data_IF_195895111386
#
_entry.id   IF_195895111386
#
_cell.length_a   1.000
_cell.length_b   1.000
_cell.length_c   1.000
_cell.angle_alpha   90.00
_cell.angle_beta   90.00
_cell.angle_gamma   90.00
#
_symmetry.space_group_name_H-M   'P 1'
#
loop_
_entity.id
_entity.type
_entity.pdbx_description
1 polymer ?
#
# COMPACT_ATOMS: atom_id res chain seq x y z
N UNK A 1 0.70 -43.41 53.70
CA UNK A 1 0.81 -42.45 52.74
C UNK A 1 1.90 -42.00 52.55
N UNK A 2 2.39 -42.18 51.68
CA UNK A 2 3.87 -41.83 51.23
C UNK A 2 3.70 -41.76 49.35
N UNK A 3 4.13 -41.08 49.00
CA UNK A 3 4.67 -41.15 47.57
C UNK A 3 5.95 -41.62 47.44
N UNK A 4 5.43 -42.46 46.24
CA UNK A 4 6.90 -43.06 45.38
C UNK A 4 7.30 -42.69 43.88
N UNK A 5 8.45 -42.67 43.51
CA UNK A 5 8.24 -41.95 42.25
C UNK A 5 9.11 -43.16 41.48
N UNK A 6 8.63 -43.93 40.45
CA UNK A 6 8.48 -45.07 39.50
C UNK A 6 9.23 -45.36 38.17
N UNK A 7 9.02 -44.25 37.59
CA UNK A 7 9.61 -43.79 36.52
C UNK A 7 10.20 -42.64 36.25
N UNK A 8 11.52 -42.58 35.16
CA UNK A 8 11.81 -41.23 35.07
C UNK A 8 12.44 -41.93 33.28
N UNK A 9 11.75 -41.15 32.35
CA UNK A 9 12.23 -41.86 30.87
C UNK A 9 13.12 -40.43 30.16
N UNK A 10 13.91 -40.84 29.08
CA UNK A 10 14.80 -40.12 28.87
C UNK A 10 15.24 -40.03 27.21
N UNK A 11 14.18 -40.09 26.28
CA UNK A 11 14.33 -39.45 24.83
C UNK A 11 13.46 -40.62 23.94
N UNK A 12 13.11 -40.09 22.54
CA UNK A 12 11.96 -40.81 21.67
C UNK A 12 12.18 -42.11 21.31
N UNK A 13 13.29 -42.72 21.35
CA UNK A 13 13.01 -44.17 20.97
C UNK A 13 13.74 -45.45 22.14
N UNK A 14 14.44 -45.34 22.68
CA UNK A 14 14.83 -46.11 23.62
C UNK A 14 14.37 -46.15 25.31
N UNK A 15 13.51 -46.84 25.52
CA UNK A 15 12.79 -46.79 26.76
C UNK A 15 14.02 -47.60 27.79
N UNK A 16 14.44 -46.89 28.56
CA UNK A 16 14.92 -47.45 29.61
C UNK A 16 14.43 -46.51 31.35
N UNK A 17 13.97 -48.48 31.87
CA UNK A 17 13.49 -48.35 33.23
C UNK A 17 14.05 -47.78 34.49
N UNK A 18 14.80 -46.67 35.34
CA UNK A 18 15.15 -47.15 36.10
C UNK A 18 14.02 -46.48 37.44
N UNK A 19 14.42 -48.12 37.98
CA UNK A 19 13.51 -47.93 39.11
C UNK A 19 14.44 -48.07 40.91
N UNK A 20 14.23 -46.62 41.38
CA UNK A 20 14.59 -46.54 42.40
C UNK A 20 13.04 -46.28 43.21
N UNK A 21 12.94 -47.20 44.12
CA UNK A 21 11.45 -46.61 44.73
C UNK A 21 12.22 -45.89 46.39
N UNK A 22 11.39 -44.51 46.27
CA UNK A 22 12.11 -44.06 47.62
C UNK A 22 10.89 -44.62 48.93
N UNK A 23 11.75 -44.65 49.98
CA UNK A 23 10.73 -45.34 51.31
C UNK A 23 9.38 -44.65 51.26
N UNK A 24 8.71 -45.03 51.83
CA UNK A 24 7.21 -44.67 52.01
C UNK A 24 7.39 -43.44 53.34
N UNK A 25 7.46 -42.13 52.59
CA UNK A 25 6.88 -40.99 53.92
C UNK A 25 7.98 -40.11 52.87
N UNK A 26 9.31 -40.60 52.50
CA UNK A 26 10.18 -39.00 51.83
C UNK A 26 9.47 -38.66 51.28
N UNK A 27 9.39 -37.08 51.36
CA UNK A 27 9.23 -36.02 50.91
C UNK A 27 10.03 -34.93 49.91
N UNK A 28 11.13 -35.75 49.70
CA UNK A 28 12.30 -35.25 48.89
C UNK A 28 13.17 -36.63 48.18
N UNK A 29 13.69 -36.77 47.08
CA UNK A 29 14.25 -37.76 46.48
C UNK A 29 15.59 -36.85 45.98
N UNK A 30 16.73 -37.43 45.59
CA UNK A 30 17.95 -36.97 44.96
C UNK A 30 18.22 -38.28 43.86
N UNK A 31 17.94 -37.87 42.50
CA UNK A 31 18.59 -38.60 41.60
C UNK A 31 19.81 -37.99 40.77
N UNK A 32 21.00 -39.03 40.14
CA UNK A 32 21.75 -38.51 39.04
C UNK A 32 21.18 -39.03 38.38
N UNK A 33 21.14 -38.03 37.08
CA UNK A 33 20.92 -38.68 35.61
C UNK A 33 22.12 -39.16 35.37
N UNK A 34 21.80 -40.25 34.33
CA UNK A 34 22.80 -41.28 33.38
C UNK A 34 23.13 -39.66 32.47
N UNK A 35 24.20 -40.53 32.09
CA UNK A 35 25.26 -39.43 31.09
C UNK A 35 24.33 -38.96 30.36
N UNK A 36 23.84 -38.15 29.73
CA UNK A 36 22.50 -37.80 28.80
C UNK A 36 23.54 -37.52 27.25
N UNK A 37 23.30 -38.02 26.80
CA UNK A 37 23.60 -37.87 24.64
C UNK A 37 22.94 -37.34 24.08
N UNK A 38 21.93 -36.56 24.64
CA UNK A 38 21.24 -35.73 23.82
C UNK A 38 20.75 -33.99 24.44
N UNK A 39 20.72 -33.41 24.35
CA UNK A 39 20.38 -31.96 25.15
C UNK A 39 18.83 -31.69 25.40
N UNK A 40 18.30 -32.56 24.40
CA UNK A 40 17.12 -32.76 24.38
C UNK A 40 16.57 -33.98 25.28
N UNK A 41 16.55 -33.72 26.59
CA UNK A 41 15.55 -34.69 27.36
C UNK A 41 13.70 -34.74 28.36
N UNK A 42 13.20 -35.46 27.72
CA UNK A 42 11.91 -35.33 28.19
C UNK A 42 11.78 -35.83 29.36
N UNK A 43 11.19 -35.82 30.87
CA UNK A 43 11.24 -36.70 31.72
C UNK A 43 9.85 -36.48 31.95
N UNK A 44 9.30 -37.78 32.55
CA UNK A 44 7.86 -38.15 32.98
C UNK A 44 8.20 -38.42 34.69
N UNK A 45 7.81 -37.91 35.23
CA UNK A 45 7.27 -38.03 36.84
C UNK A 45 6.19 -38.98 37.13
N UNK A 46 6.18 -40.28 37.80
CA UNK A 46 5.35 -40.87 37.97
C UNK A 46 4.55 -41.24 39.85
N UNK A 47 3.94 -40.56 40.25
CA UNK A 47 3.67 -41.06 41.70
C UNK A 47 2.68 -41.41 42.05
N UNK A 48 2.57 -42.40 42.97
CA UNK A 48 1.36 -43.50 43.66
C UNK A 48 1.02 -43.53 44.84
N UNK A 49 -0.24 -43.03 45.65
CA UNK A 49 0.28 -43.61 46.78
C UNK A 49 -0.83 -45.05 46.59
N UNK A 50 -0.39 -46.00 47.83
CA UNK A 50 -0.90 -47.83 48.19
C UNK A 50 -2.24 -47.32 48.02
N UNK A 51 -3.32 -48.00 47.00
CA UNK A 51 -4.39 -48.30 46.78
C UNK A 51 -5.42 -47.66 45.39
N UNK A 52 -4.31 -46.91 44.62
CA UNK A 52 -4.85 -46.08 43.41
C UNK A 52 -4.95 -47.59 42.40
N UNK A 53 -6.01 -48.07 41.15
CA UNK A 53 -5.93 -49.13 40.71
C UNK A 53 -5.18 -48.06 39.77
N UNK A 54 -4.40 -48.82 39.00
CA UNK A 54 -3.18 -48.18 37.88
C UNK A 54 -3.66 -47.19 36.76
N UNK A 55 -4.81 -46.50 37.11
CA UNK A 55 -5.01 -45.63 35.79
C UNK A 55 -5.33 -44.25 36.70
N UNK A 56 -5.60 -43.84 38.04
CA UNK A 56 -5.88 -42.95 38.68
C UNK A 56 -5.27 -42.16 39.23
N UNK A 57 -3.79 -41.98 39.48
CA UNK A 57 -2.76 -40.79 39.91
C UNK A 57 -1.55 -40.66 39.31
N UNK A 58 -1.84 -40.24 37.95
CA UNK A 58 -0.88 -39.48 37.12
C UNK A 58 -1.09 -38.50 37.07
N UNK A 59 -0.29 -37.68 37.52
CA UNK A 59 0.19 -36.13 37.38
C UNK A 59 1.65 -36.23 36.30
N UNK A 60 1.90 -36.29 35.07
CA UNK A 60 2.49 -35.91 33.80
C UNK A 60 2.49 -35.11 34.24
N UNK A 61 3.73 -34.13 34.37
CA UNK A 61 4.23 -32.89 33.56
C UNK A 61 5.48 -33.21 32.90
N UNK A 62 5.55 -32.62 31.79
CA UNK A 62 6.86 -32.51 31.11
C UNK A 62 7.75 -31.45 31.71
N UNK A 63 9.19 -31.81 31.63
CA UNK A 63 9.51 -30.77 32.54
C UNK A 63 11.20 -31.09 31.37
N UNK A 64 11.38 -30.15 30.82
CA UNK A 64 12.75 -29.83 30.06
C UNK A 64 13.95 -29.72 31.07
N UNK A 65 15.05 -30.40 31.00
CA UNK A 65 16.14 -30.18 32.03
C UNK A 65 17.12 -29.60 31.00
N UNK A 66 17.53 -28.53 30.68
CA UNK A 66 18.48 -27.79 30.39
C UNK A 66 20.18 -27.76 30.76
N UNK A 67 20.97 -27.99 30.65
CA UNK A 67 22.52 -28.35 30.98
C UNK A 67 22.79 -27.28 31.94
N UNK A 68 23.22 -27.16 32.75
CA UNK A 68 23.58 -25.92 33.28
C UNK A 68 24.98 -25.14 33.46
N UNK A 69 25.52 -25.55 31.75
CA UNK A 69 26.36 -25.32 31.37
C UNK A 69 26.84 -24.84 30.14
N UNK A 70 25.87 -24.48 29.75
CA UNK A 70 25.62 -23.59 28.46
C UNK A 70 26.05 -21.95 28.62
N UNK A 71 26.78 -21.56 27.54
CA UNK A 71 26.80 -19.90 27.56
C UNK A 71 25.63 -19.43 28.13
N UNK A 72 26.11 -18.32 28.80
CA UNK A 72 24.96 -17.33 29.28
C UNK A 72 25.58 -16.19 29.08
N UNK A 73 25.31 -15.23 27.71
CA UNK A 73 26.37 -14.19 27.42
C UNK A 73 25.34 -12.93 27.80
N UNK A 74 24.41 -12.44 28.39
CA UNK A 74 23.63 -11.74 29.21
C UNK A 74 23.78 -11.88 30.45
N UNK A 75 23.81 -13.23 30.98
CA UNK A 75 23.71 -13.00 32.39
C UNK A 75 22.02 -13.27 33.27
N UNK A 76 21.28 -13.58 32.51
CA UNK A 76 19.67 -13.43 32.81
C UNK A 76 19.42 -14.84 33.45
N UNK A 77 20.23 -15.92 33.04
CA UNK A 77 19.21 -17.03 33.90
C UNK A 77 19.17 -18.33 32.76
N UNK A 78 19.09 -18.15 31.38
CA UNK A 78 18.57 -18.48 30.21
C UNK A 78 20.26 -18.54 29.47
N UNK A 79 20.19 -19.83 29.05
CA UNK A 79 21.02 -19.88 28.40
C UNK A 79 21.22 -20.04 26.48
N UNK A 80 22.16 -19.27 26.00
CA UNK A 80 22.42 -18.74 24.85
C UNK A 80 21.22 -19.99 23.79
N UNK A 81 21.52 -20.66 23.84
CA UNK A 81 20.91 -21.79 22.89
C UNK A 81 19.16 -22.03 23.00
N UNK A 82 18.88 -21.69 24.29
CA UNK A 82 17.53 -21.86 23.79
C UNK A 82 16.82 -20.26 24.52
N UNK A 83 17.61 -19.19 24.53
CA UNK A 83 17.66 -17.61 24.94
C UNK A 83 16.76 -16.84 23.81
N UNK A 84 15.63 -16.19 23.51
CA UNK A 84 15.21 -15.55 22.63
C UNK A 84 15.58 -14.47 22.63
N UNK A 85 16.39 -13.63 23.04
CA UNK A 85 17.39 -12.62 22.95
C UNK A 85 18.85 -13.01 23.61
N UNK A 86 19.71 -13.40 23.21
CA UNK A 86 20.84 -14.11 23.86
C UNK A 86 22.01 -13.08 24.05
N UNK A 87 21.98 -11.89 23.78
CA UNK A 87 22.24 -10.54 24.03
C UNK A 87 21.80 -9.75 24.99
N UNK A 88 20.50 -9.79 25.49
CA UNK A 88 19.44 -8.99 25.90
C UNK A 88 19.06 -9.64 27.28
N UNK A 89 18.91 -9.14 28.87
CA UNK A 89 18.61 -9.29 29.72
C UNK A 89 17.46 -9.82 29.99
N UNK A 90 16.55 -10.82 29.47
CA UNK A 90 14.82 -11.58 29.54
C UNK A 90 14.95 -12.97 30.44
N UNK A 91 14.92 -12.96 31.58
CA UNK A 91 14.39 -14.01 32.33
C UNK A 91 13.61 -14.31 32.33
N UNK A 92 11.92 -14.16 31.45
CA UNK A 92 10.90 -14.07 31.32
C UNK A 92 10.46 -14.81 30.43
N UNK A 93 10.74 -14.91 28.91
CA UNK A 93 11.86 -14.82 28.53
C UNK A 93 10.34 -14.80 27.15
N UNK A 94 9.41 -13.67 27.58
CA UNK A 94 8.78 -13.04 26.80
C UNK A 94 8.77 -12.85 24.82
N UNK A 95 7.48 -13.64 24.20
CA UNK A 95 7.42 -13.54 22.79
C UNK A 95 5.63 -13.65 22.32
N UNK A 96 5.32 -12.55 22.42
CA UNK A 96 4.31 -12.22 21.90
C UNK A 96 3.80 -12.41 20.72
N UNK A 97 4.41 -12.34 19.64
CA UNK A 97 4.15 -13.05 18.54
C UNK A 97 4.22 -14.35 17.87
N UNK A 98 4.89 -15.21 18.61
CA UNK A 98 6.18 -16.36 18.58
C UNK A 98 6.90 -16.40 17.23
N UNK A 99 7.82 -15.34 16.89
CA UNK A 99 8.66 -15.48 15.90
C UNK A 99 9.72 -16.18 16.48
N UNK A 100 10.06 -16.67 17.67
CA UNK A 100 11.16 -16.78 18.45
C UNK A 100 12.38 -15.94 18.95
N UNK A 101 12.07 -14.84 18.73
CA UNK A 101 12.97 -13.66 19.01
C UNK A 101 11.81 -12.63 20.21
N UNK A 102 12.58 -12.39 21.24
CA UNK A 102 12.09 -11.75 22.83
C UNK A 102 11.87 -10.36 22.74
N UNK A 103 10.76 -10.40 23.36
CA UNK A 103 9.79 -8.94 23.07
C UNK A 103 10.93 -7.71 23.56
N UNK A 104 12.03 -8.07 23.84
CA UNK A 104 13.24 -7.21 24.20
C UNK A 104 14.20 -6.71 23.32
N UNK A 105 14.20 -7.69 22.42
CA UNK A 105 14.95 -7.24 21.35
C UNK A 105 14.73 -7.83 19.99
N UNK A 106 12.93 -7.31 19.79
CA UNK A 106 12.16 -7.40 18.61
C UNK A 106 11.87 -6.12 18.23
N UNK A 107 12.09 -5.77 17.12
CA UNK A 107 12.01 -4.75 16.05
C UNK A 107 10.39 -4.73 15.88
N UNK A 108 9.57 -6.06 16.20
CA UNK A 108 8.23 -5.89 15.23
C UNK A 108 7.45 -6.76 16.86
N UNK A 109 7.27 -6.45 18.05
CA UNK A 109 6.74 -7.45 18.97
C UNK A 109 5.37 -8.25 18.72
N UNK A 110 4.82 -7.41 17.71
CA UNK A 110 3.03 -7.67 17.86
C UNK A 110 3.11 -8.80 16.42
N UNK A 111 4.23 -8.87 15.67
CA UNK A 111 3.84 -9.07 14.04
C UNK A 111 5.74 -10.11 13.83
N UNK A 112 5.14 -11.28 13.77
CA UNK A 112 6.17 -12.00 13.47
C UNK A 112 7.21 -11.84 12.49
N UNK A 113 8.38 -11.62 12.17
CA UNK A 113 9.60 -11.52 11.87
C UNK A 113 11.06 -11.71 12.40
N UNK A 114 11.42 -13.35 12.15
CA UNK A 114 12.43 -13.44 12.68
C UNK A 114 13.75 -13.37 11.95
N UNK A 115 13.79 -12.38 10.80
CA UNK A 115 14.94 -12.06 10.31
C UNK A 115 15.40 -10.87 10.98
N UNK A 116 13.93 -10.35 11.40
CA UNK A 116 14.58 -8.45 12.37
C UNK A 116 15.36 -7.62 11.42
N UNK A 117 14.91 -7.68 10.09
CA UNK A 117 14.45 -6.70 8.86
C UNK A 117 14.75 -5.14 9.32
N UNK A 118 15.33 -4.71 8.87
CA UNK A 118 15.23 -2.94 9.03
C UNK A 118 16.07 -1.90 8.04
N UNK A 119 15.35 -2.23 7.28
CA UNK A 119 16.24 -1.30 5.70
C UNK A 119 16.42 0.38 5.88
N UNK A 120 15.89 0.75 6.84
CA UNK A 120 16.12 2.22 6.88
C UNK A 120 16.70 2.98 7.78
N UNK A 121 17.24 1.37 9.57
CA UNK A 121 17.66 1.75 10.35
C UNK A 121 16.90 2.36 11.24
N UNK A 122 15.23 2.80 11.46
CA UNK A 122 14.69 3.16 12.49
C UNK A 122 14.51 3.11 13.68
N UNK A 123 14.60 1.69 13.98
CA UNK A 123 14.38 0.97 14.66
C UNK A 123 12.97 0.08 14.63
N UNK A 124 12.40 0.04 13.91
CA UNK A 124 11.44 -0.71 13.73
C UNK A 124 11.60 -1.57 12.35
N UNK A 125 10.77 -3.06 12.83
CA UNK A 125 11.02 -3.94 11.58
C UNK A 125 10.04 -3.40 10.32
N UNK A 126 10.75 -4.08 8.94
CA UNK A 126 9.83 -3.73 7.56
C UNK A 126 8.70 -4.49 7.62
N UNK A 127 8.45 -5.23 8.70
CA UNK A 127 7.19 -5.96 8.50
C UNK A 127 5.82 -5.56 9.32
N UNK A 128 6.55 -4.49 10.52
CA UNK A 128 5.49 -3.45 11.11
C UNK A 128 5.57 -2.29 11.01
N UNK A 129 6.59 -1.85 9.91
CA UNK A 129 7.17 -0.61 9.24
C UNK A 129 5.91 -0.19 8.43
N UNK A 130 5.28 1.40 8.23
CA UNK A 130 4.21 1.61 7.22
C UNK A 130 4.95 2.77 6.13
N UNK A 131 6.57 2.49 6.48
CA UNK A 131 7.49 3.30 5.25
C UNK A 131 8.87 2.37 5.77
N UNK A 132 8.92 1.16 4.93
CA UNK A 132 10.23 -0.10 5.23
C UNK A 132 11.61 0.80 4.23
N UNK A 133 11.34 2.13 3.97
CA UNK A 133 12.60 2.47 3.25
C UNK A 133 12.61 4.19 3.41
N UNK A 134 12.32 4.36 4.42
CA UNK A 134 12.12 5.88 4.85
C UNK A 134 11.94 6.13 6.68
N UNK A 135 12.93 6.27 7.26
CA UNK A 135 13.05 6.08 8.52
C UNK A 135 11.57 6.88 9.30
N UNK A 136 10.86 6.41 9.50
CA UNK A 136 9.57 7.29 10.70
C UNK A 136 9.20 6.43 11.33
N UNK A 137 9.84 6.55 12.84
CA UNK A 137 10.10 5.71 14.14
C UNK A 137 8.75 6.19 14.97
N UNK A 138 7.85 7.24 14.36
CA UNK A 138 6.82 7.57 15.00
C UNK A 138 5.09 7.24 14.20
N UNK A 139 5.80 6.73 12.96
CA UNK A 139 4.64 6.05 12.38
C UNK A 139 3.24 6.93 11.96
N UNK A 140 3.59 8.13 11.55
CA UNK A 140 2.14 9.11 11.39
C UNK A 140 1.88 8.37 10.71
N UNK A 141 0.48 8.41 10.12
CA UNK A 141 -0.40 7.82 8.90
C UNK A 141 -1.54 8.92 9.03
N UNK A 142 -1.57 9.88 8.60
CA UNK A 142 -2.52 11.22 8.15
C UNK A 142 -3.64 10.62 7.75
N UNK A 143 -4.25 9.94 6.70
CA UNK A 143 -4.89 9.36 6.30
C UNK A 143 -5.95 8.38 6.21
N UNK A 144 -4.77 7.38 7.00
CA UNK A 144 -5.05 6.07 7.29
C UNK A 144 -5.19 5.13 6.12
N UNK A 145 -4.55 5.56 5.31
CA UNK A 145 -4.44 4.69 4.02
C UNK A 145 -3.29 3.28 4.13
N UNK A 146 -2.75 3.40 5.16
CA UNK A 146 -1.17 2.45 5.32
C UNK A 146 0.08 2.83 5.21
N UNK A 147 -0.16 3.58 4.07
CA UNK A 147 1.42 4.30 3.74
C UNK A 147 1.56 5.90 5.20
N UNK A 148 3.08 5.87 5.57
CA UNK A 148 2.86 6.37 6.37
C UNK A 148 3.23 7.68 6.01
N UNK A 149 3.21 9.17 6.71
CA UNK A 149 3.49 10.58 6.16
C UNK A 149 4.73 10.62 5.55
N UNK A 150 5.62 9.56 5.61
CA UNK A 150 7.13 9.83 5.53
C UNK A 150 7.85 9.56 4.14
N UNK A 151 6.72 8.33 3.81
CA UNK A 151 6.63 8.02 2.19
C UNK A 151 5.37 8.20 1.45
N UNK A 152 4.52 8.76 1.80
CA UNK A 152 3.34 9.12 1.28
C UNK A 152 2.86 10.02 0.53
N UNK A 153 2.85 9.73 -0.74
CA UNK A 153 2.88 10.86 -1.91
C UNK A 153 1.44 11.46 -1.81
N UNK A 154 0.42 11.40 -1.60
CA UNK A 154 -0.82 11.88 -0.96
C UNK A 154 -1.23 12.01 0.72
N UNK A 155 -0.26 12.53 1.36
CA UNK A 155 -0.13 13.02 2.57
C UNK A 155 -2.38 13.26 3.06
N UNK A 156 -3.17 13.91 2.13
CA UNK A 156 -4.46 14.11 3.20
C UNK A 156 -5.37 13.19 2.07
N UNK A 157 -5.28 12.03 0.98
CA UNK A 157 -5.63 11.23 0.50
C UNK A 157 -5.31 10.27 0.17
N UNK A 158 -6.19 8.66 0.78
CA UNK A 158 -5.66 7.57 0.69
C UNK A 158 -5.52 6.73 -0.49
N UNK A 159 -4.43 6.43 -0.88
CA UNK A 159 -4.14 5.91 -1.84
C UNK A 159 -2.97 4.94 -1.51
N UNK A 160 -3.35 3.51 -0.82
CA UNK A 160 -2.74 2.66 -0.96
C UNK A 160 -1.24 1.91 -1.49
N UNK A 161 -1.55 1.74 -2.72
CA UNK A 161 -0.97 1.88 -3.92
C UNK A 161 0.24 2.58 -4.34
N UNK A 162 0.30 3.58 -3.63
CA UNK A 162 1.13 4.93 -4.29
C UNK A 162 1.69 4.98 -5.60
N UNK A 163 0.42 4.91 -6.43
CA UNK A 163 0.39 5.20 -7.42
C UNK A 163 1.24 6.30 -7.68
N UNK A 164 1.88 6.18 -9.02
CA UNK A 164 2.68 7.82 -9.82
C UNK A 164 3.05 7.68 -11.13
N UNK A 165 1.97 8.09 -12.31
CA UNK A 165 2.45 7.47 -13.57
C UNK A 165 3.57 8.19 -13.79
N UNK A 166 3.56 9.25 -13.78
CA UNK A 166 4.64 10.27 -14.38
C UNK A 166 6.03 10.71 -13.78
N UNK A 167 5.86 10.64 -12.17
CA UNK A 167 7.35 10.09 -11.59
C UNK A 167 7.18 11.70 -10.66
N UNK A 168 6.51 12.41 -10.60
CA UNK A 168 6.69 13.63 -10.25
C UNK A 168 6.28 13.88 -8.39
N UNK A 169 6.52 14.42 -7.65
CA UNK A 169 6.72 14.85 -5.98
C UNK A 169 4.74 13.73 -5.83
N UNK A 170 3.86 14.28 -6.47
CA UNK A 170 2.69 13.42 -5.96
C UNK A 170 1.99 12.20 -6.69
N UNK A 171 1.05 11.67 -6.05
CA UNK A 171 0.56 10.37 -6.72
C UNK A 171 -0.49 11.01 -7.34
N UNK A 172 -0.71 9.73 -8.11
CA UNK A 172 -1.82 9.71 -8.80
C UNK A 172 -3.57 10.31 -8.47
N UNK A 173 -3.56 10.10 -7.13
CA UNK A 173 -4.22 10.14 -6.36
C UNK A 173 -5.18 11.78 -6.01
N UNK A 174 -4.13 12.32 -5.47
CA UNK A 174 -4.04 13.93 -5.46
C UNK A 174 -3.22 14.52 -6.42
N UNK A 175 -3.03 13.93 -7.43
CA UNK A 175 -2.23 15.17 -8.68
C UNK A 175 -3.44 15.43 -9.69
N UNK A 176 -3.57 16.66 -9.96
CA UNK A 176 -4.58 17.31 -10.89
C UNK A 176 -3.91 16.74 -12.55
N UNK A 177 -3.00 16.19 -13.13
CA UNK A 177 -2.32 15.97 -14.02
C UNK A 177 -1.66 14.79 -13.92
N UNK A 178 -2.26 13.46 -13.53
CA UNK A 178 -1.66 11.61 -13.71
C UNK A 178 -0.59 11.31 -14.36
N UNK A 179 -0.56 12.06 -15.88
CA UNK A 179 0.14 11.69 -16.78
C UNK A 179 1.15 12.33 -17.50
N UNK A 180 1.23 13.73 -16.46
CA UNK A 180 2.30 15.11 -17.25
C UNK A 180 2.78 16.13 -15.97
N UNK A 181 3.74 15.71 -15.72
CA UNK A 181 4.47 16.30 -14.35
C UNK A 181 4.02 17.34 -13.83
N UNK A 182 3.93 18.17 -12.96
CA UNK A 182 2.89 19.87 -12.79
C UNK A 182 3.42 19.68 -11.33
N UNK A 183 4.30 19.87 -10.31
CA UNK A 183 4.61 19.36 -9.14
C UNK A 183 3.93 21.00 -8.65
N UNK A 184 3.73 22.28 -9.41
CA UNK A 184 2.58 23.60 -8.39
C UNK A 184 1.45 23.53 -8.52
N UNK A 185 0.96 22.55 -9.51
CA UNK A 185 -0.68 22.27 -9.18
C UNK A 185 -1.35 23.09 -9.53
N UNK A 186 -0.60 23.88 -11.08
CA UNK A 186 -1.43 25.37 -11.42
C UNK A 186 -2.61 24.28 -12.32
N UNK A 187 -4.06 25.37 -11.92
CA UNK A 187 -5.33 25.21 -12.88
C UNK A 187 -6.15 26.28 -12.96
N UNK A 188 -6.11 26.93 -13.71
CA UNK A 188 -6.28 28.32 -14.15
C UNK A 188 -7.35 28.82 -14.08
N UNK A 189 -8.45 27.71 -14.21
CA UNK A 189 -9.87 27.67 -14.14
C UNK A 189 -10.59 27.22 -13.17
N UNK A 190 -9.90 26.63 -12.81
CA UNK A 190 -10.47 25.82 -11.32
C UNK A 190 -11.46 24.19 -12.00
N UNK A 191 -11.21 23.76 -12.92
CA UNK A 191 -12.55 22.95 -13.32
C UNK A 191 -11.36 21.41 -12.55
N UNK A 192 -10.34 21.24 -12.70
CA UNK A 192 -9.58 19.90 -12.15
C UNK A 192 -8.61 19.48 -12.59
N UNK A 193 -8.67 19.71 -14.00
CA UNK A 193 -7.58 19.57 -14.88
C UNK A 193 -6.42 20.66 -14.56
N UNK A 194 -5.40 20.00 -14.45
CA UNK A 194 -4.10 20.86 -14.14
C UNK A 194 -3.72 21.88 -15.70
N UNK A 195 -3.07 22.58 -15.68
CA UNK A 195 -2.75 23.54 -16.69
C UNK A 195 -1.85 22.65 -17.78
N UNK A 196 -0.65 21.90 -17.26
CA UNK A 196 0.11 20.78 -17.72
C UNK A 196 -1.00 19.96 -18.59
N UNK A 197 -1.39 19.52 -18.22
CA UNK A 197 -3.11 18.31 -18.94
C UNK A 197 -4.15 19.13 -19.62
N UNK A 198 -4.36 20.31 -19.53
CA UNK A 198 -5.74 20.84 -20.08
C UNK A 198 -5.48 21.08 -20.92
N UNK A 199 -6.81 21.35 -21.96
CA UNK A 199 -6.55 21.51 -23.43
C UNK A 199 -7.38 23.19 -23.52
N UNK A 200 -7.80 23.63 -22.74
CA UNK A 200 -8.19 24.66 -22.59
C UNK A 200 -8.32 25.77 -20.85
N UNK A 201 -6.85 25.89 -20.73
CA UNK A 201 -6.50 26.63 -19.42
C UNK A 201 -6.86 27.74 -18.54
N UNK A 202 -7.83 28.45 -20.11
CA UNK A 202 -8.69 29.69 -19.38
C UNK A 202 -10.27 29.62 -19.23
N UNK A 203 -10.65 28.10 -19.30
CA UNK A 203 -12.05 27.92 -20.24
C UNK A 203 -12.45 26.34 -19.47
N UNK A 204 -13.33 26.37 -17.92
CA UNK A 204 -13.58 25.21 -17.31
C UNK A 204 -14.42 24.11 -18.50
N UNK A 205 -13.53 22.99 -18.75
CA UNK A 205 -14.08 21.51 -19.50
C UNK A 205 -13.50 20.50 -18.79
N UNK A 206 -13.87 20.25 -17.02
CA UNK A 206 -13.00 18.94 -16.99
C UNK A 206 -13.80 17.55 -17.47
N UNK A 207 -14.07 17.67 -18.55
CA UNK A 207 -14.06 16.04 -19.38
C UNK A 207 -13.25 16.01 -19.99
N UNK A 208 -12.88 17.11 -20.64
CA UNK A 208 -11.45 17.14 -21.55
C UNK A 208 -11.82 16.74 -22.92
N UNK A 209 -13.27 17.06 -23.45
CA UNK A 209 -13.60 16.92 -24.11
C UNK A 209 -12.61 17.58 -25.70
N UNK A 210 -12.73 16.63 -26.29
CA UNK A 210 -11.69 17.62 -28.00
C UNK A 210 -12.09 16.26 -28.85
N UNK A 211 -13.64 17.04 -29.62
CA UNK A 211 -14.15 15.86 -30.88
C UNK A 211 -13.61 15.59 -32.24
N UNK A 212 -13.17 16.78 -32.62
CA UNK A 212 -11.69 16.47 -33.55
C UNK A 212 -10.53 16.31 -33.53
N UNK A 213 -9.99 16.60 -32.91
CA UNK A 213 -8.65 15.79 -32.40
C UNK A 213 -7.91 16.82 -32.15
N UNK A 214 -8.08 18.23 -32.21
CA UNK A 214 -7.16 19.11 -32.64
C UNK A 214 -6.11 19.48 -31.61
N UNK A 215 -6.15 19.31 -30.80
CA UNK A 215 -5.29 19.40 -29.13
C UNK A 215 -6.23 20.81 -28.34
N UNK A 216 -7.25 21.01 -29.03
CA UNK A 216 -7.67 22.07 -28.30
C UNK A 216 -9.20 21.87 -27.98
N UNK A 217 -9.71 22.36 -26.40
CA UNK A 217 -11.08 21.76 -25.90
C UNK A 217 -12.53 22.15 -27.03
N UNK A 218 -13.35 21.66 -26.99
CA UNK A 218 -14.57 22.06 -27.16
C UNK A 218 -15.01 23.19 -26.58
N UNK A 219 -14.49 23.25 -25.47
CA UNK A 219 -15.40 24.58 -25.02
C UNK A 219 -14.44 25.54 -25.32
N UNK A 220 -12.86 25.97 -25.65
CA UNK A 220 -12.46 27.05 -26.21
C UNK A 220 -12.11 26.98 -27.42
N UNK A 221 -12.71 25.76 -28.10
CA UNK A 221 -12.47 25.75 -29.51
C UNK A 221 -13.84 26.59 -30.54
N UNK A 222 -13.38 27.16 -31.50
CA UNK A 222 -13.94 28.29 -32.20
C UNK A 222 -14.61 27.39 -33.29
N UNK A 223 -14.31 25.88 -33.66
CA UNK A 223 -14.76 24.68 -34.39
C UNK A 223 -15.08 23.72 -33.89
N UNK A 224 -15.26 23.33 -32.71
CA UNK A 224 -15.50 21.98 -32.33
C UNK A 224 -15.99 20.59 -33.30
N UNK A 225 -16.31 20.80 -34.39
CA UNK A 225 -16.22 19.45 -35.32
C UNK A 225 -15.40 19.49 -36.73
N UNK A 226 -14.28 20.35 -36.39
CA UNK A 226 -13.42 20.60 -37.86
C UNK A 226 -12.04 21.10 -37.58
N UNK A 227 -10.97 20.50 -37.27
CA UNK A 227 -9.95 20.56 -36.73
C UNK A 227 -9.10 21.79 -37.36
N UNK A 228 -8.91 22.58 -36.64
CA UNK A 228 -8.06 24.17 -36.96
C UNK A 228 -7.61 24.50 -35.86
N UNK A 229 -6.17 23.90 -35.63
CA UNK A 229 -5.55 23.90 -34.38
C UNK A 229 -4.85 25.80 -34.14
N UNK A 230 -4.84 26.47 -35.60
CA UNK A 230 -4.64 28.11 -35.34
C UNK A 230 -5.75 28.53 -35.11
N UNK A 231 -6.95 28.11 -35.10
CA UNK A 231 -8.45 29.00 -34.61
C UNK A 231 -8.33 30.16 -35.04
N UNK A 232 -7.97 30.41 -36.48
CA UNK A 232 -8.38 31.34 -37.21
C UNK A 232 -9.59 31.77 -37.77
N UNK A 233 -10.35 33.11 -37.16
CA UNK A 233 -11.36 33.76 -37.31
C UNK A 233 -11.12 35.10 -37.85
N UNK A 234 -11.21 34.97 -38.96
CA UNK A 234 -11.08 36.41 -40.14
C UNK A 234 -12.09 37.76 -39.87
N UNK A 235 -13.27 37.59 -39.83
CA UNK A 235 -14.24 38.86 -39.19
C UNK A 235 -14.61 38.70 -38.27
N UNK A 236 -14.09 37.89 -36.89
CA UNK A 236 -14.11 38.33 -35.52
C UNK A 236 -15.41 37.85 -34.57
N UNK A 237 -16.45 36.92 -35.51
CA UNK A 237 -17.55 37.15 -35.16
C UNK A 237 -17.97 35.33 -34.13
N UNK A 238 -16.74 35.08 -33.98
CA UNK A 238 -16.48 34.03 -32.81
C UNK A 238 -16.58 32.19 -33.50
N UNK A 239 -16.79 32.26 -34.91
CA UNK A 239 -16.63 30.66 -35.63
C UNK A 239 -15.45 30.73 -36.32
N UNK A 240 -15.02 29.90 -36.18
CA UNK A 240 -13.54 29.45 -36.89
C UNK A 240 -13.86 29.41 -38.35
N UNK A 241 -12.51 29.94 -39.34
CA UNK A 241 -12.72 30.34 -40.81
C UNK A 241 -12.90 28.64 -41.45
N UNK A 242 -12.80 27.76 -40.88
CA UNK A 242 -12.52 26.17 -40.78
C UNK A 242 -14.64 25.93 -40.74
N UNK A 243 -14.96 26.28 -40.47
CA UNK A 243 -16.17 25.82 -40.06
C UNK A 243 -17.20 27.38 -40.09
N UNK A 244 -17.01 28.47 -40.46
CA UNK A 244 -17.91 29.48 -40.84
C UNK A 244 -18.15 29.51 -42.17
N UNK A 245 -19.57 29.45 -42.32
CA UNK A 245 -20.00 29.47 -44.15
C UNK A 245 -19.78 30.79 -44.25
N UNK A 246 -19.82 31.76 -43.82
CA UNK A 246 -19.12 32.97 -44.57
C UNK A 246 -17.95 33.47 -44.15
N UNK A 247 -16.53 33.39 -44.20
CA UNK A 247 -15.11 33.90 -43.71
C UNK A 247 -14.91 35.00 -43.50
N UNK A 248 -15.61 36.06 -43.92
CA UNK A 248 -15.04 37.22 -44.20
C UNK A 248 -16.07 38.34 -43.76
N UNK A 249 -17.43 37.74 -43.14
CA UNK A 249 -18.71 38.82 -43.25
C UNK A 249 -19.97 38.04 -41.58
N UNK A 250 -19.69 39.16 -40.48
CA UNK A 250 -19.70 38.40 -39.62
C UNK A 250 -21.23 37.87 -39.15
N UNK A 251 -21.61 36.24 -38.67
CA UNK A 251 -22.48 35.59 -38.80
C UNK A 251 -22.75 34.83 -37.91
N UNK A 252 -22.05 34.77 -36.46
CA UNK A 252 -22.25 33.58 -35.79
C UNK A 252 -23.05 32.94 -35.16
N UNK A 253 -24.61 33.12 -35.76
CA UNK A 253 -25.40 31.86 -35.88
C UNK A 253 -24.74 30.89 -36.99
N UNK A 254 -24.05 30.93 -37.61
CA UNK A 254 -23.80 30.39 -38.59
C UNK A 254 -25.11 29.72 -40.01
N UNK A 255 -25.81 30.77 -39.79
CA UNK A 255 -27.44 30.70 -40.88
C UNK A 255 -26.99 30.25 -42.38
N UNK A 256 -27.76 29.04 -42.53
CA UNK A 256 -27.88 28.61 -43.85
C UNK A 256 -29.23 28.17 -44.31
N UNK A 257 -30.34 29.11 -45.04
CA UNK A 257 -31.22 28.47 -44.86
C UNK A 257 -31.70 27.24 -46.33
N UNK A 258 -31.19 27.58 -47.12
CA UNK A 258 -31.33 26.69 -48.09
C UNK A 258 -29.78 25.45 -48.41
N UNK A 259 -29.33 25.28 -47.63
CA UNK A 259 -28.16 24.27 -47.43
C UNK A 259 -26.84 24.00 -48.24
N UNK A 260 -26.48 25.40 -49.03
CA UNK A 260 -25.92 25.07 -50.01
C UNK A 260 -24.20 25.74 -49.14
N UNK A 261 -23.23 26.37 -49.92
CA UNK A 261 -21.96 26.45 -49.46
C UNK A 261 -21.71 27.85 -48.63
N UNK A 262 -22.43 28.79 -48.93
CA UNK A 262 -22.70 30.14 -48.09
C UNK A 262 -23.57 30.24 -47.52
N UNK A 263 -23.52 31.20 -46.42
CA UNK A 263 -23.98 31.56 -45.34
C UNK A 263 -25.35 32.75 -45.79
N UNK A 264 -26.39 32.44 -44.98
CA UNK A 264 -27.53 33.87 -45.34
C UNK A 264 -27.23 35.29 -45.24
N UNK A 265 -25.80 35.83 -44.88
CA UNK A 265 -25.17 36.87 -44.71
C UNK A 265 -24.62 37.27 -45.98
N UNK A 266 -23.68 35.69 -46.74
CA UNK A 266 -23.09 36.09 -47.87
C UNK A 266 -23.30 35.42 -49.10
N UNK A 267 -24.55 34.91 -48.84
CA UNK A 267 -25.45 34.39 -50.03
C UNK A 267 -25.76 35.25 -50.81
N UNK A 268 -26.33 35.05 -51.71
CA UNK A 268 -26.22 36.35 -52.99
C UNK A 268 -27.84 35.94 -53.17
N UNK A 269 -28.15 34.80 -53.08
CA UNK A 269 -30.02 34.31 -52.51
C UNK A 269 -30.26 33.79 -51.65
N UNK A 270 -30.11 34.16 -50.24
CA UNK A 270 -30.50 33.14 -49.29
C UNK A 270 -31.71 32.24 -49.14
N UNK A 271 -32.54 31.82 -50.08
CA UNK A 271 -33.56 30.90 -49.95
C UNK A 271 -33.30 29.92 -51.37
N UNK A 272 -32.55 29.79 -52.05
CA UNK A 272 -32.50 29.60 -53.08
C UNK A 272 -31.36 29.01 -53.49
N UNK A 273 -30.52 27.44 -53.00
CA UNK A 273 -29.62 26.57 -53.24
C UNK A 273 -28.74 27.31 -54.64
N UNK A 274 -27.76 27.80 -54.31
CA UNK A 274 -26.55 28.51 -55.48
C UNK A 274 -25.13 28.33 -55.26
N UNK A 275 -24.44 27.52 -54.78
CA UNK A 275 -23.19 27.47 -54.87
C UNK A 275 -22.35 28.14 -55.54
N UNK A 276 -23.01 28.19 -57.15
CA UNK A 276 -21.78 29.10 -57.94
C UNK A 276 -22.33 30.82 -57.65
N UNK A 277 -23.22 31.53 -56.69
CA UNK A 277 -23.02 32.98 -56.17
C UNK A 277 -23.04 33.71 -57.54
N UNK A 278 -23.81 32.95 -58.24
CA UNK A 278 -23.97 33.96 -59.95
C UNK A 278 -24.39 34.86 -59.87
N UNK A 279 -24.01 36.52 -60.31
CA UNK A 279 -24.42 37.97 -60.48
C UNK A 279 -23.94 38.42 -61.28
N UNK A 280 -24.97 38.64 -62.32
CA UNK A 280 -24.81 38.34 -63.76
C UNK A 280 -24.85 39.71 -63.41
N UNK A 281 -25.55 40.78 -62.93
CA UNK A 281 -25.42 42.20 -63.34
C UNK A 281 -24.94 42.93 -62.48
N UNK A 282 -24.41 42.73 -61.33
CA UNK A 282 -23.81 43.35 -60.29
C UNK A 282 -24.63 43.83 -59.23
N UNK A 283 -25.82 43.33 -58.88
CA UNK A 283 -26.26 43.83 -58.23
C UNK A 283 -26.45 43.30 -56.33
N UNK A 284 -25.45 42.08 -56.72
CA UNK A 284 -25.36 41.49 -55.28
C UNK A 284 -26.59 40.20 -54.88
N UNK A 285 -27.78 40.33 -55.82
CA UNK A 285 -28.53 39.10 -55.95
C UNK A 285 -28.39 38.35 -56.80
N UNK A 286 -28.74 37.24 -56.53
CA UNK A 286 -28.23 35.67 -57.31
C UNK A 286 -29.37 35.54 -58.60
#
# INVERSE_FOLDING_TARGET
MGWYIDDVEITESNWQTVTEATDPGAVSFTWQLPNLQSIDACFRLRASEEGCSNEDAVRSEIFSIFPSSGEDTDGDGVVDVVDNCPDTPNSDQADADRDRVGDLCDNCPDTPNPDQGDADADDLGDTCDNCPEAANADQADGDADGAGDACDNCLDTPNPSQGNADGDDLGDACDNCPEAANADQADGDADGAGDACDNCPEAANADQEDADGDDLGDACDNCPGAENPDQADGDTDGAGDACDNCPEDPNAEQGNADGDDFGDTCDNCPEVFNNDQVDSDGDGIG
#
